data_IF_337778173847
#
_entry.id   IF_337778173847
#
_cell.length_a   1.000
_cell.length_b   1.000
_cell.length_c   1.000
_cell.angle_alpha   90.00
_cell.angle_beta   90.00
_cell.angle_gamma   90.00
#
_symmetry.space_group_name_H-M   'P 1'
#
loop_
_entity.id
_entity.type
_entity.pdbx_description
1 polymer ?
#
# COMPACT_ATOMS: atom_id res chain seq x y z
N UNK A 1 15.10 -11.27 -9.58
CA UNK A 1 13.67 -10.90 -8.73
C UNK A 1 13.08 -10.88 -10.18
N UNK A 2 13.21 -10.06 -10.88
CA UNK A 2 12.14 -9.97 -12.41
C UNK A 2 11.82 -11.32 -12.85
N UNK A 3 12.76 -12.59 -13.07
CA UNK A 3 12.69 -13.82 -13.55
C UNK A 3 11.06 -14.30 -12.46
N UNK A 4 11.24 -13.71 -11.47
CA UNK A 4 10.35 -14.37 -10.05
C UNK A 4 8.81 -13.50 -10.05
N UNK A 5 9.28 -12.49 -10.27
CA UNK A 5 8.03 -11.66 -10.71
C UNK A 5 6.85 -12.34 -11.85
N UNK A 6 7.95 -12.54 -13.05
CA UNK A 6 7.11 -12.67 -13.97
C UNK A 6 6.40 -13.92 -14.10
N UNK A 7 7.25 -14.99 -13.56
CA UNK A 7 6.74 -16.24 -13.33
C UNK A 7 5.58 -16.80 -12.59
N UNK A 8 5.36 -15.70 -11.78
CA UNK A 8 4.38 -15.26 -11.04
C UNK A 8 2.88 -14.70 -11.84
N UNK A 9 3.28 -14.64 -12.72
CA UNK A 9 2.43 -13.89 -13.47
C UNK A 9 2.53 -11.73 -13.87
N UNK A 10 3.22 -11.73 -12.97
CA UNK A 10 3.44 -9.72 -13.21
C UNK A 10 3.81 -9.61 -14.25
N UNK A 11 3.38 -8.95 -15.42
CA UNK A 11 3.51 -8.03 -16.50
C UNK A 11 3.99 -7.14 -16.25
N UNK A 12 3.72 -6.09 -15.62
CA UNK A 12 4.10 -4.77 -15.65
C UNK A 12 4.62 -4.82 -13.96
N UNK A 13 5.41 -3.89 -13.77
CA UNK A 13 6.27 -3.33 -12.64
C UNK A 13 6.66 -2.18 -12.80
N UNK A 14 6.16 -1.36 -11.27
CA UNK A 14 6.41 -0.16 -10.72
C UNK A 14 7.99 -0.42 -9.85
N UNK A 15 9.39 -0.09 -10.41
CA UNK A 15 10.10 0.51 -9.46
C UNK A 15 10.18 1.69 -8.89
N UNK A 16 9.88 1.11 -7.56
CA UNK A 16 9.58 1.81 -6.01
C UNK A 16 10.91 2.61 -5.30
N UNK A 17 11.97 2.56 -5.55
CA UNK A 17 13.09 2.58 -4.38
C UNK A 17 12.27 3.92 -3.26
N UNK A 18 12.82 3.37 -2.17
CA UNK A 18 12.87 4.51 -0.99
C UNK A 18 13.18 5.45 -1.31
N UNK A 19 12.21 7.40 -1.00
CA UNK A 19 13.11 8.30 -1.01
C UNK A 19 13.02 8.68 0.83
N UNK A 20 14.16 8.85 0.75
CA UNK A 20 14.44 8.74 2.49
C UNK A 20 15.44 10.02 2.98
N UNK A 21 15.08 10.99 3.24
CA UNK A 21 16.58 11.74 3.12
C UNK A 21 17.13 11.47 4.12
N UNK A 22 18.66 11.71 3.69
CA UNK A 22 19.94 11.06 4.76
C UNK A 22 20.12 9.69 4.55
N UNK A 23 19.03 8.68 4.04
CA UNK A 23 19.24 7.12 3.83
C UNK A 23 19.29 6.61 2.58
N UNK A 24 18.29 7.29 1.49
CA UNK A 24 17.92 6.54 0.26
C UNK A 24 17.44 8.17 -0.77
N UNK A 25 18.89 8.98 -0.67
CA UNK A 25 18.75 10.50 -1.26
C UNK A 25 19.08 10.25 -2.85
N UNK A 26 17.57 9.53 -3.79
CA UNK A 26 17.98 9.24 -5.01
C UNK A 26 17.13 10.14 -5.90
N UNK A 27 17.51 10.75 -6.91
CA UNK A 27 16.53 11.68 -7.64
C UNK A 27 15.73 11.46 -8.72
N UNK A 28 14.34 12.02 -8.94
CA UNK A 28 13.28 11.78 -10.09
C UNK A 28 14.38 10.77 -11.02
N UNK A 29 15.21 11.46 -11.83
CA UNK A 29 15.93 11.45 -12.69
C UNK A 29 16.78 10.20 -12.62
N UNK A 30 17.06 9.68 -11.84
CA UNK A 30 18.25 8.62 -11.29
C UNK A 30 17.58 7.76 -11.08
N UNK A 31 15.71 7.43 -10.89
CA UNK A 31 15.36 6.28 -10.81
C UNK A 31 14.45 6.04 -12.45
N UNK A 32 14.20 7.20 -13.13
CA UNK A 32 13.63 7.14 -14.64
C UNK A 32 15.06 6.35 -15.28
N UNK A 33 16.27 6.90 -15.14
CA UNK A 33 17.59 6.16 -15.96
C UNK A 33 17.54 4.76 -15.13
N UNK A 34 17.72 4.82 -14.18
CA UNK A 34 18.00 3.66 -13.45
C UNK A 34 16.81 2.11 -13.96
N UNK A 35 15.76 2.58 -14.04
CA UNK A 35 14.42 1.77 -14.72
C UNK A 35 14.77 1.38 -16.32
N UNK A 36 14.82 2.41 -17.05
CA UNK A 36 15.29 2.74 -18.30
C UNK A 36 16.30 1.28 -18.88
N UNK A 37 17.45 1.49 -18.24
CA UNK A 37 19.20 0.18 -18.03
C UNK A 37 18.58 -0.73 -17.42
N UNK A 38 17.80 -1.09 -16.68
CA UNK A 38 17.08 -2.16 -15.96
C UNK A 38 16.26 -2.89 -17.12
N UNK A 39 15.54 -2.02 -17.87
CA UNK A 39 14.46 -2.65 -18.86
C UNK A 39 15.08 -2.86 -19.88
N UNK A 40 16.64 -2.60 -20.28
CA UNK A 40 17.28 -3.43 -21.35
C UNK A 40 17.95 -4.36 -20.99
N UNK A 41 18.39 -4.09 -19.50
CA UNK A 41 19.18 -5.70 -18.95
C UNK A 41 17.74 -7.01 -18.81
N UNK A 42 16.87 -6.27 -19.10
CA UNK A 42 15.64 -7.35 -18.89
C UNK A 42 15.10 -8.23 -20.16
N UNK A 43 14.68 -7.09 -21.30
CA UNK A 43 15.06 -7.08 -22.75
C UNK A 43 15.62 -7.94 -23.31
N UNK A 44 17.05 -7.71 -22.66
CA UNK A 44 18.74 -8.24 -23.30
C UNK A 44 18.47 -10.05 -22.90
N UNK A 45 17.83 -10.54 -21.86
CA UNK A 45 17.87 -11.50 -21.47
C UNK A 45 16.24 -11.92 -21.28
N UNK A 46 15.49 -11.31 -22.45
CA UNK A 46 14.28 -12.26 -22.30
C UNK A 46 12.95 -12.72 -21.80
N UNK A 47 13.24 -11.65 -20.77
CA UNK A 47 12.09 -11.55 -19.61
C UNK A 47 11.08 -10.90 -20.09
N UNK A 48 9.98 -11.43 -20.27
CA UNK A 48 9.00 -10.31 -20.12
C UNK A 48 8.09 -9.82 -19.25
N UNK A 49 8.74 -8.66 -18.89
CA UNK A 49 8.15 -8.00 -17.95
C UNK A 49 8.29 -6.61 -18.68
N UNK A 50 7.67 -5.60 -18.06
CA UNK A 50 7.36 -3.91 -18.62
C UNK A 50 7.78 -3.02 -17.07
N UNK A 51 9.14 -2.42 -17.01
CA UNK A 51 8.97 -1.70 -15.90
C UNK A 51 8.78 -0.29 -16.24
N UNK A 52 8.09 0.34 -14.89
CA UNK A 52 7.76 1.38 -14.82
C UNK A 52 8.61 2.79 -13.71
N UNK A 53 8.76 3.54 -13.69
CA UNK A 53 9.72 4.35 -12.88
C UNK A 53 8.29 4.60 -11.84
N UNK A 54 8.68 4.63 -10.59
CA UNK A 54 7.89 5.12 -9.05
C UNK A 54 9.03 5.93 -8.30
N UNK A 55 8.33 6.28 -6.87
CA UNK A 55 8.83 6.13 -6.22
C UNK A 55 8.25 6.12 -4.97
N UNK A 56 8.82 5.43 -3.59
CA UNK A 56 7.80 5.42 -2.19
C UNK A 56 8.47 6.10 -1.05
N UNK A 57 7.78 7.29 -1.09
CA UNK A 57 8.24 8.49 -0.09
C UNK A 57 7.83 8.17 1.35
N UNK A 58 8.52 8.30 1.88
CA UNK A 58 8.48 8.45 3.59
C UNK A 58 7.87 9.37 4.04
N UNK A 59 6.53 9.53 4.46
CA UNK A 59 5.57 10.53 5.08
C UNK A 59 6.26 11.43 6.34
N UNK A 60 7.37 11.70 6.59
CA UNK A 60 8.66 12.25 7.19
C UNK A 60 8.45 13.82 7.72
N UNK A 61 9.41 14.37 8.26
CA UNK A 61 9.86 15.96 8.45
C UNK A 61 10.21 16.50 6.74
N UNK A 62 10.92 15.24 6.15
CA UNK A 62 11.63 16.06 5.17
C UNK A 62 11.09 16.02 4.03
N UNK A 63 9.65 14.98 4.05
CA UNK A 63 8.66 14.89 2.76
C UNK A 63 8.56 16.20 1.93
N UNK A 64 8.67 17.11 2.62
CA UNK A 64 8.08 18.71 1.82
C UNK A 64 9.56 19.09 1.14
N UNK A 65 9.90 18.97 1.06
CA UNK A 65 11.50 18.75 -0.16
C UNK A 65 11.29 18.08 -1.29
N UNK A 66 10.70 17.07 -1.14
CA UNK A 66 10.64 16.37 -2.20
C UNK A 66 9.16 16.34 -3.12
N UNK A 67 7.93 17.54 -2.39
CA UNK A 67 6.85 17.58 -3.01
C UNK A 67 6.78 18.34 -3.92
N UNK A 68 8.15 18.84 -4.47
CA UNK A 68 8.41 19.94 -5.33
C UNK A 68 7.79 18.75 -6.84
N UNK A 69 9.07 17.79 -6.52
CA UNK A 69 9.05 16.99 -7.53
C UNK A 69 9.09 15.64 -7.73
N UNK A 70 7.56 15.02 -7.56
CA UNK A 70 6.74 14.04 -6.75
C UNK A 70 7.31 13.16 -8.21
N UNK A 71 7.98 11.94 -8.37
CA UNK A 71 7.40 10.68 -9.15
C UNK A 71 6.27 9.89 -9.02
N UNK A 72 5.26 9.59 -9.53
CA UNK A 72 4.08 9.32 -9.88
C UNK A 72 4.75 7.71 -10.15
N UNK A 73 3.97 6.67 -9.91
CA UNK A 73 3.51 5.38 -10.52
C UNK A 73 3.21 5.45 -12.36
N UNK A 74 4.65 4.92 -13.07
CA UNK A 74 4.46 5.41 -14.35
C UNK A 74 4.02 6.61 -14.96
N UNK A 75 2.54 6.62 -15.78
CA UNK A 75 2.24 7.18 -16.12
C UNK A 75 0.71 8.12 -15.39
N UNK A 76 0.55 7.27 -14.23
CA UNK A 76 -0.54 7.14 -13.53
C UNK A 76 -0.58 8.91 -12.24
N UNK A 77 -1.94 8.79 -11.78
CA UNK A 77 -1.38 10.28 -11.04
C UNK A 77 -1.62 9.69 -9.20
N UNK A 78 -1.02 8.79 -9.16
CA UNK A 78 -0.14 7.82 -8.23
C UNK A 78 0.84 8.16 -7.38
N UNK A 79 1.21 8.52 -6.36
CA UNK A 79 2.35 8.53 -5.44
C UNK A 79 2.21 7.91 -4.21
N UNK A 80 2.96 6.90 -4.60
CA UNK A 80 3.03 5.64 -3.79
C UNK A 80 3.95 6.46 -2.19
N UNK A 81 3.33 6.36 -1.35
CA UNK A 81 3.83 7.20 -0.15
C UNK A 81 4.12 5.88 1.13
N UNK A 82 4.86 5.93 1.75
CA UNK A 82 4.94 4.96 3.55
C UNK A 82 4.60 5.94 4.52
N UNK A 83 3.91 5.75 5.59
CA UNK A 83 4.09 5.75 6.84
C UNK A 83 4.59 5.54 7.70
N UNK A 84 5.39 6.71 8.72
CA UNK A 84 6.56 6.15 9.62
C UNK A 84 6.17 5.50 10.32
N UNK A 85 6.69 3.82 10.81
CA UNK A 85 5.76 3.48 12.28
C UNK A 85 5.76 4.07 13.42
N UNK A 86 6.64 5.38 13.96
CA UNK A 86 6.75 6.21 15.68
C UNK A 86 6.19 7.54 14.94
N UNK A 87 6.23 7.79 13.48
CA UNK A 87 5.70 9.47 13.53
C UNK A 87 4.58 10.24 13.81
N UNK A 88 4.32 10.94 13.78
CA UNK A 88 3.69 12.17 14.04
C UNK A 88 2.50 11.72 13.07
N UNK A 89 1.11 11.27 13.89
CA UNK A 89 -0.35 11.06 12.78
C UNK A 89 -0.28 12.59 12.05
N UNK A 90 -0.14 13.58 12.50
CA UNK A 90 -0.97 15.13 12.25
C UNK A 90 0.16 15.41 10.66
N UNK A 91 1.51 15.30 10.87
CA UNK A 91 2.52 15.51 9.98
C UNK A 91 2.49 14.45 8.70
N UNK A 92 1.92 12.63 9.08
CA UNK A 92 1.20 11.97 7.77
C UNK A 92 -0.24 12.55 6.98
N UNK A 93 -0.86 13.30 7.80
CA UNK A 93 -2.07 13.67 7.15
C UNK A 93 -1.75 14.99 6.51
N UNK A 94 -0.58 15.97 7.07
CA UNK A 94 -0.19 17.05 6.53
C UNK A 94 0.18 16.55 5.30
N UNK A 95 1.46 15.65 5.23
CA UNK A 95 2.14 15.10 3.91
C UNK A 95 1.16 14.92 3.06
N UNK A 96 -0.46 14.15 3.51
CA UNK A 96 -0.66 13.31 2.35
C UNK A 96 -1.61 14.71 1.37
N UNK A 97 -2.15 15.37 2.64
CA UNK A 97 -2.35 16.34 2.08
C UNK A 97 -1.75 17.17 0.78
N UNK A 98 -0.46 17.41 1.06
CA UNK A 98 0.61 18.45 0.36
C UNK A 98 0.39 17.63 -0.92
N UNK A 99 0.40 16.45 -0.93
CA UNK A 99 0.58 15.58 -2.66
C UNK A 99 -1.22 15.83 -3.47
N UNK A 100 -2.52 16.08 -2.62
CA UNK A 100 -3.40 16.26 -3.03
C UNK A 100 -3.56 17.56 -3.51
N UNK A 101 -2.86 18.40 -2.96
CA UNK A 101 -2.51 19.73 -3.60
C UNK A 101 -1.79 20.24 -4.77
N UNK A 102 -1.09 19.14 -4.77
CA UNK A 102 -0.29 19.31 -6.23
C UNK A 102 -0.54 18.28 -7.22
N UNK A 103 -2.14 18.14 -6.86
CA UNK A 103 -2.88 17.37 -8.12
C UNK A 103 -2.42 15.72 -8.42
N UNK A 104 -2.10 15.26 -7.15
CA UNK A 104 -1.66 13.94 -7.27
C UNK A 104 -2.96 13.10 -5.92
N UNK A 105 -3.30 11.72 -6.23
CA UNK A 105 -3.52 10.75 -5.68
C UNK A 105 -2.93 9.64 -4.85
N UNK A 106 -2.86 10.25 -3.34
CA UNK A 106 -2.14 9.40 -2.22
C UNK A 106 -2.59 7.82 -2.38
N UNK A 107 -1.51 6.89 -2.93
CA UNK A 107 -1.50 5.44 -2.45
C UNK A 107 -0.63 5.02 -1.46
N UNK A 108 -1.14 4.94 0.29
CA UNK A 108 -0.61 4.27 1.39
C UNK A 108 -0.12 3.63 1.05
N UNK A 109 0.56 3.19 1.09
CA UNK A 109 1.23 1.57 1.07
C UNK A 109 1.32 0.61 2.55
N UNK A 110 1.00 -0.33 2.38
CA UNK A 110 0.44 -1.59 3.38
C UNK A 110 0.16 -1.25 4.76
N UNK A 111 -0.58 -0.44 5.20
CA UNK A 111 -1.49 -0.22 6.25
C UNK A 111 -1.60 -0.69 7.30
N UNK A 112 -1.51 -2.59 7.09
CA UNK A 112 -1.53 -3.39 7.89
C UNK A 112 -0.22 -3.31 8.55
N UNK A 113 0.97 -2.56 7.94
CA UNK A 113 2.43 -2.63 8.47
C UNK A 113 2.68 -1.28 9.76
N UNK A 114 1.69 -0.67 9.89
CA UNK A 114 1.50 0.36 10.64
C UNK A 114 -0.01 0.40 11.81
N UNK A 115 0.40 -0.04 13.28
CA UNK A 115 -0.38 -0.07 13.94
C UNK A 115 -1.35 1.17 14.44
N UNK A 116 -0.24 2.20 14.77
CA UNK A 116 -0.25 3.28 15.45
C UNK A 116 -1.40 4.30 14.35
N UNK A 117 -1.38 4.00 13.10
CA UNK A 117 -2.27 4.80 12.31
C UNK A 117 -3.55 3.47 11.76
N UNK A 118 -4.06 2.54 12.31
CA UNK A 118 -4.71 1.55 12.02
C UNK A 118 -6.05 1.89 11.98
N UNK A 119 -6.56 3.25 13.37
CA UNK A 119 -7.80 3.22 13.78
C UNK A 119 -8.27 4.29 12.64
N UNK A 120 -6.90 5.80 11.99
CA UNK A 120 -7.03 6.40 11.72
C UNK A 120 -7.81 5.73 9.82
N UNK A 121 -6.85 4.63 9.63
CA UNK A 121 -7.35 3.80 8.36
C UNK A 121 -8.73 3.33 8.11
N UNK A 122 -9.29 2.92 9.41
CA UNK A 122 -10.84 2.75 9.81
C UNK A 122 -11.41 3.28 9.66
N UNK A 123 -11.11 4.42 9.82
CA UNK A 123 -12.09 5.63 10.11
C UNK A 123 -12.30 6.23 9.17
N UNK A 124 -11.28 6.20 8.14
CA UNK A 124 -10.85 6.99 7.01
C UNK A 124 -12.49 6.20 5.82
N UNK A 125 -12.83 5.40 6.10
CA UNK A 125 -13.86 4.48 5.46
C UNK A 125 -14.95 3.90 5.54
N UNK A 126 -15.27 4.30 7.05
CA UNK A 126 -16.82 4.10 7.70
C UNK A 126 -16.92 5.62 7.72
N UNK A 127 -18.37 5.53 7.13
CA UNK A 127 -18.71 7.27 7.58
C UNK A 127 -19.19 7.67 9.27
N UNK A 128 -19.52 9.03 9.02
CA UNK A 128 -19.74 9.21 10.39
C UNK A 128 -21.13 8.81 11.50
N UNK A 129 -21.19 8.61 12.65
CA UNK A 129 -22.09 8.18 13.80
C UNK A 129 -23.10 6.81 13.55
N UNK A 130 -23.77 6.93 12.56
CA UNK A 130 -24.88 6.06 12.52
C UNK A 130 -24.04 4.68 12.09
N UNK A 131 -22.84 4.24 12.06
CA UNK A 131 -22.27 3.07 11.75
C UNK A 131 -21.85 2.46 12.70
N UNK A 132 -21.80 2.81 13.89
CA UNK A 132 -20.90 3.04 15.33
C UNK A 132 -21.66 1.24 15.82
N UNK A 133 -23.59 1.61 15.59
CA UNK A 133 -24.02 0.19 16.27
C UNK A 133 -23.78 -1.28 15.30
N UNK A 134 -23.93 -0.92 14.04
CA UNK A 134 -23.71 -1.61 12.86
C UNK A 134 -21.71 -2.09 12.77
N UNK A 135 -20.76 -1.32 13.05
CA UNK A 135 -19.85 -1.72 13.55
C UNK A 135 -19.43 -2.82 14.64
N UNK A 136 -19.66 -2.49 16.00
CA UNK A 136 -20.22 -3.67 17.26
C UNK A 136 -20.85 -5.03 16.47
N UNK A 137 -21.83 -4.88 15.83
CA UNK A 137 -22.69 -6.03 15.20
C UNK A 137 -21.72 -6.57 14.36
N UNK A 138 -21.15 -6.02 13.04
CA UNK A 138 -20.44 -6.78 12.14
C UNK A 138 -19.06 -7.30 12.53
N UNK A 139 -18.50 -6.53 13.65
CA UNK A 139 -17.24 -7.20 14.17
C UNK A 139 -17.61 -8.68 15.13
N UNK A 140 -19.02 -8.75 15.80
CA UNK A 140 -19.32 -9.80 16.54
C UNK A 140 -19.68 -10.81 15.43
N UNK A 141 -20.00 -9.99 14.50
CA UNK A 141 -20.59 -11.38 13.31
C UNK A 141 -19.09 -12.37 12.48
N UNK A 142 -18.67 -11.25 12.21
CA UNK A 142 -17.22 -12.04 11.43
C UNK A 142 -16.31 -12.69 12.24
N UNK A 143 -16.11 -12.38 13.33
CA UNK A 143 -15.32 -13.05 14.20
C UNK A 143 -15.93 -14.19 14.46
N UNK A 144 -17.08 -14.63 14.48
CA UNK A 144 -17.68 -15.80 15.04
C UNK A 144 -18.26 -16.28 16.82
N UNK A 145 -18.95 -17.04 16.81
CA UNK A 145 -19.95 -16.95 18.30
C UNK A 145 -18.97 -17.32 19.08
N UNK A 146 -17.39 -17.82 18.93
CA UNK A 146 -16.73 -18.15 20.01
C UNK A 146 -15.27 -17.64 19.66
N UNK A 147 -15.30 -16.36 19.02
CA UNK A 147 -13.84 -15.94 18.81
C UNK A 147 -13.61 -14.74 19.72
N UNK A 148 -12.55 -14.94 20.97
CA UNK A 148 -12.91 -13.57 21.73
C UNK A 148 -12.50 -12.33 20.77
N UNK A 149 -12.89 -11.15 20.82
CA UNK A 149 -12.37 -10.02 20.01
C UNK A 149 -11.30 -9.86 21.51
N UNK A 150 -10.40 -9.50 20.86
CA UNK A 150 -9.60 -8.39 21.42
C UNK A 150 -10.45 -6.96 21.44
N UNK A 151 -11.31 -7.29 22.57
CA UNK A 151 -11.81 -5.70 22.88
C UNK A 151 -10.76 -4.38 22.50
N UNK A 152 -11.00 -3.48 21.72
CA UNK A 152 -10.19 -2.28 21.54
C UNK A 152 -10.78 -2.19 23.23
N UNK A 153 -9.73 -1.71 24.10
CA UNK A 153 -10.12 -1.12 25.22
C UNK A 153 -10.83 0.22 25.27
N UNK A 154 -11.44 0.54 26.04
CA UNK A 154 -12.66 1.89 25.50
C UNK A 154 -11.52 2.84 25.70
N UNK A 155 -10.17 3.18 26.07
CA UNK A 155 -9.45 3.84 25.63
C UNK A 155 -8.32 3.86 24.73
N UNK A 156 -8.26 2.38 24.15
CA UNK A 156 -7.95 2.55 22.48
C UNK A 156 -9.13 3.28 21.34
N UNK A 157 -10.24 2.89 21.53
CA UNK A 157 -11.18 3.63 20.63
C UNK A 157 -10.96 4.81 21.28
N UNK A 158 -11.30 5.73 22.87
CA UNK A 158 -10.96 7.60 22.63
C UNK A 158 -9.33 7.37 22.15
N UNK A 159 -8.55 6.94 22.05
CA UNK A 159 -7.20 7.69 21.21
C UNK A 159 -7.62 7.34 19.84
N UNK A 160 -8.37 6.62 19.66
CA UNK A 160 -8.84 6.75 18.09
C UNK A 160 -9.55 7.81 17.25
N UNK A 161 -10.43 8.28 18.15
CA UNK A 161 -11.10 9.38 17.86
C UNK A 161 -10.43 10.68 18.35
N UNK A 162 -8.99 10.57 18.92
CA UNK A 162 -8.01 11.83 18.88
C UNK A 162 -7.16 12.08 17.44
N UNK A 163 -7.55 10.57 17.07
CA UNK A 163 -6.32 11.13 15.68
C UNK A 163 -7.28 11.52 14.53
N UNK A 164 -5.89 12.47 14.10
CA UNK A 164 -6.22 13.04 12.45
C UNK A 164 -6.80 12.18 11.32
N UNK A 165 -8.09 12.62 11.11
CA UNK A 165 -9.04 11.80 9.67
C UNK A 165 -8.27 12.13 8.46
N UNK A 166 -8.18 10.60 7.43
CA UNK A 166 -7.35 10.96 6.25
C UNK A 166 -8.51 12.21 5.30
N UNK A 167 -7.74 12.28 4.34
CA UNK A 167 -8.14 12.65 3.36
C UNK A 167 -8.30 11.89 2.44
N UNK A 168 -9.96 12.26 2.12
CA UNK A 168 -10.88 11.03 1.30
C UNK A 168 -10.75 10.74 0.55
N UNK A 169 -9.00 11.51 -0.67
CA UNK A 169 -8.75 10.67 -1.94
C UNK A 169 -7.32 9.42 -1.69
N UNK A 170 -7.44 9.93 -0.27
CA UNK A 170 -6.17 8.37 -0.01
C UNK A 170 -6.89 7.33 -0.24
N UNK A 171 -5.88 6.50 -0.99
CA UNK A 171 -5.93 5.27 -1.34
C UNK A 171 -5.02 4.25 -0.79
N UNK A 172 -5.31 2.86 -0.54
CA UNK A 172 -4.52 2.00 0.15
C UNK A 172 -3.91 0.72 -0.33
N UNK A 173 -2.77 0.30 -0.21
CA UNK A 173 -1.80 -0.65 -1.02
C UNK A 173 -1.87 -1.80 -0.43
N UNK A 174 -2.44 -3.33 -0.07
CA UNK A 174 -1.94 -3.95 0.58
C UNK A 174 -0.28 -4.72 -0.17
N UNK A 175 0.36 -4.83 1.04
CA UNK A 175 1.40 -5.71 0.61
C UNK A 175 1.13 -7.67 0.65
N UNK A 176 1.52 -7.76 -0.46
CA UNK A 176 1.26 -9.26 -0.59
C UNK A 176 1.61 -10.11 0.67
N UNK A 177 2.84 -10.18 1.27
CA UNK A 177 4.02 -11.12 2.03
C UNK A 177 3.17 -10.61 3.51
N UNK A 178 1.91 -9.46 3.42
CA UNK A 178 1.09 -10.09 4.89
C UNK A 178 0.28 -10.61 4.80
N UNK A 179 -0.23 -11.48 3.49
CA UNK A 179 -1.32 -12.62 3.11
C UNK A 179 -0.78 -14.24 3.30
N UNK A 180 0.69 -14.26 3.21
CA UNK A 180 1.42 -14.80 3.38
C UNK A 180 1.57 -15.28 4.94
N UNK A 181 2.14 -14.39 6.02
CA UNK A 181 2.54 -14.52 6.61
C UNK A 181 3.95 -14.42 7.54
N UNK A 182 4.52 -13.69 6.06
CA UNK A 182 5.48 -13.24 6.08
C UNK A 182 6.13 -12.17 6.94
N UNK A 183 5.43 -10.90 7.14
CA UNK A 183 5.61 -10.09 8.30
C UNK A 183 4.97 -10.55 9.92
N UNK A 184 4.59 -11.56 10.00
CA UNK A 184 4.32 -12.02 11.21
C UNK A 184 2.63 -12.35 11.20
N UNK A 185 2.36 -13.14 12.48
CA UNK A 185 0.92 -12.87 12.42
C UNK A 185 -0.41 -12.25 13.01
N UNK A 186 0.18 -11.28 13.20
CA UNK A 186 -0.52 -9.66 13.63
C UNK A 186 -0.58 -9.06 12.23
N UNK A 187 0.28 -8.54 11.66
CA UNK A 187 -0.06 -7.92 10.16
C UNK A 187 -0.80 -8.72 9.28
N UNK A 188 -0.65 -10.35 9.22
CA UNK A 188 -1.48 -11.01 8.49
C UNK A 188 -3.01 -11.05 9.32
N UNK A 189 -3.25 -11.18 10.46
CA UNK A 189 -4.66 -10.88 10.81
C UNK A 189 -5.17 -9.35 10.53
N UNK A 190 -4.87 -8.30 10.23
CA UNK A 190 -4.78 -6.86 9.88
C UNK A 190 -4.80 -7.21 8.22
N UNK A 191 -3.77 -7.28 7.78
CA UNK A 191 -4.43 -7.43 6.26
C UNK A 191 -5.86 -8.52 6.02
N UNK A 192 -6.31 -9.41 6.36
CA UNK A 192 -7.39 -9.95 6.10
C UNK A 192 -8.46 -8.75 7.23
N UNK A 193 -8.21 -8.23 8.11
CA UNK A 193 -9.35 -7.23 8.38
C UNK A 193 -9.42 -6.39 7.44
N UNK A 194 -8.54 -5.63 7.02
CA UNK A 194 -8.67 -4.36 6.27
C UNK A 194 -8.80 -4.52 5.10
N UNK A 195 -9.02 -6.41 4.72
CA UNK A 195 -9.61 -6.70 2.83
C UNK A 195 -10.88 -7.17 2.92
N UNK A 196 -11.61 -7.18 4.40
CA UNK A 196 -12.65 -7.99 4.60
C UNK A 196 -13.31 -6.67 4.47
N UNK A 197 -12.75 -5.03 5.15
CA UNK A 197 -13.47 -4.47 5.03
C UNK A 197 -13.41 -3.40 3.61
N UNK A 198 -12.52 -4.09 3.06
CA UNK A 198 -12.76 -3.02 1.36
C UNK A 198 -11.85 -2.10 1.31
N UNK A 199 -11.12 -1.58 2.11
CA UNK A 199 -10.39 -0.64 2.19
C UNK A 199 -8.93 -0.44 1.41
N UNK A 200 -8.51 -1.88 0.70
CA UNK A 200 -7.64 -1.76 -0.12
C UNK A 200 -7.98 -1.09 -1.49
N UNK A 201 -7.20 -0.43 -2.17
CA UNK A 201 -7.01 -0.04 -3.65
C UNK A 201 -6.63 -1.40 -4.42
N UNK A 202 -5.34 -1.36 -4.45
CA UNK A 202 -3.93 -2.25 -5.04
C UNK A 202 -3.50 -3.48 -3.96
N UNK A 203 -2.77 -4.37 -4.90
CA UNK A 203 -1.79 -4.86 -3.90
C UNK A 203 -0.68 -5.26 -4.87
N UNK A 204 0.55 -5.18 -4.18
CA UNK A 204 1.94 -5.44 -4.77
C UNK A 204 2.43 -5.95 -3.41
N UNK A 205 3.79 -6.70 -4.61
CA UNK A 205 4.82 -7.57 -3.89
C UNK A 205 5.60 -6.82 -2.57
N UNK A 206 5.96 -5.66 -2.77
CA UNK A 206 7.16 -4.56 -1.77
C UNK A 206 8.34 -5.66 -2.04
N UNK A 207 8.59 -6.62 -3.11
CA UNK A 207 9.61 -7.13 -2.97
C UNK A 207 11.11 -6.35 -2.88
N UNK A 208 12.05 -6.61 -1.89
CA UNK A 208 13.36 -6.23 -1.86
C UNK A 208 14.68 -7.42 -2.32
N UNK A 209 14.28 -8.34 -2.15
CA UNK A 209 15.49 -9.39 -2.65
C UNK A 209 14.68 -10.52 -3.39
N UNK A 210 15.53 -11.40 -3.91
CA UNK A 210 14.88 -12.72 -5.18
C UNK A 210 14.68 -13.62 -3.80
N UNK A 211 15.27 -13.76 -2.86
CA UNK A 211 15.11 -15.01 -1.66
C UNK A 211 13.89 -14.81 -0.92
N UNK A 212 13.22 -13.42 -0.82
CA UNK A 212 12.30 -13.28 0.18
C UNK A 212 11.13 -13.34 -1.16
N UNK A 213 11.14 -13.87 -2.64
CA UNK A 213 10.42 -13.86 -3.47
C UNK A 213 9.25 -14.94 -3.18
N UNK A 214 9.95 -16.43 -2.97
CA UNK A 214 9.44 -17.76 -2.75
C UNK A 214 8.73 -17.73 -1.60
N UNK A 215 8.94 -16.62 -0.69
CA UNK A 215 7.76 -16.75 0.74
C UNK A 215 6.89 -15.61 0.37
N UNK A 216 6.72 -14.78 -0.44
CA UNK A 216 5.62 -13.62 -0.53
C UNK A 216 5.20 -13.99 -1.56
N UNK A 217 5.10 -14.73 -2.76
CA UNK A 217 4.71 -15.04 -4.19
C UNK A 217 4.22 -16.53 -3.91
N UNK A 218 3.32 -16.29 -3.12
CA UNK A 218 2.15 -17.51 -3.01
C UNK A 218 0.83 -18.00 -3.90
N UNK A 219 0.72 -18.12 -5.05
CA UNK A 219 -0.11 -17.96 -5.57
C UNK A 219 -1.79 -18.83 -5.09
N UNK A 220 -1.46 -19.98 -4.57
CA UNK A 220 -2.72 -20.41 -3.34
C UNK A 220 -3.19 -19.17 -2.47
N UNK A 221 -2.55 -18.36 -2.18
CA UNK A 221 -3.66 -17.17 -1.50
C UNK A 221 -4.10 -16.43 -2.29
N UNK A 222 -3.47 -16.00 -3.52
CA UNK A 222 -4.52 -15.29 -4.31
C UNK A 222 -6.12 -16.58 -4.84
N UNK A 223 -5.31 -17.34 -5.52
CA UNK A 223 -6.28 -18.36 -6.02
C UNK A 223 -7.67 -19.29 -5.37
N UNK A 224 -7.37 -19.10 -3.77
CA UNK A 224 -7.97 -19.67 -2.72
C UNK A 224 -8.72 -18.55 -1.78
N UNK A 225 -8.54 -17.17 -2.50
CA UNK A 225 -9.78 -16.15 -1.62
C UNK A 225 -10.11 -15.21 -2.56
N UNK A 226 -11.80 -15.29 -2.89
CA UNK A 226 -12.39 -14.49 -4.00
C UNK A 226 -12.20 -12.80 -3.73
N UNK A 227 -11.58 -12.22 -2.53
CA UNK A 227 -11.62 -11.35 -2.39
C UNK A 227 -10.11 -10.66 -2.78
N UNK A 228 -9.19 -11.31 -2.19
CA UNK A 228 -7.97 -11.02 -3.26
C UNK A 228 -8.04 -11.46 -4.47
N UNK A 229 -8.56 -12.05 -5.39
CA UNK A 229 -9.01 -12.08 -6.64
C UNK A 229 -9.29 -10.99 -7.37
N UNK A 230 -10.43 -10.74 -6.28
CA UNK A 230 -11.09 -8.80 -6.38
C UNK A 230 -10.09 -8.13 -6.32
N UNK A 231 -9.29 -8.22 -5.24
CA UNK A 231 -7.96 -6.64 -5.52
C UNK A 231 -6.85 -6.99 -6.37
N UNK A 232 -7.09 -8.33 -6.79
CA UNK A 232 -5.80 -8.40 -7.99
C UNK A 232 -6.76 -7.64 -9.21
N UNK A 233 -7.56 -7.98 -10.03
CA UNK A 233 -8.14 -7.43 -10.64
C UNK A 233 -8.38 -5.98 -10.87
N UNK A 234 -8.51 -5.33 -9.53
CA UNK A 234 -8.62 -4.29 -9.25
C UNK A 234 -7.50 -3.29 -9.33
N UNK A 235 -6.33 -4.20 -9.00
CA UNK A 235 -5.03 -3.47 -9.29
C UNK A 235 -4.51 -3.68 -10.67
N UNK A 236 -5.16 -4.40 -11.60
CA UNK A 236 -4.55 -4.91 -12.78
C UNK A 236 -5.10 -3.18 -13.77
N UNK A 237 -6.60 -2.84 -13.17
CA UNK A 237 -7.11 -1.63 -13.82
C UNK A 237 -6.62 -0.88 -13.66
N UNK A 238 -5.80 -0.45 -12.51
CA UNK A 238 -5.31 1.05 -12.33
C UNK A 238 -3.90 0.57 -13.08
N UNK A 239 -3.09 -0.06 -13.70
CA UNK A 239 -2.35 0.26 -14.72
C UNK A 239 -2.82 -0.15 -15.71
N UNK A 240 -4.05 -0.81 -16.10
CA UNK A 240 -4.75 -0.08 -17.48
C UNK A 240 -5.26 1.05 -18.24
N UNK A 241 -5.44 1.80 -17.19
CA UNK A 241 -6.30 2.76 -17.51
C UNK A 241 -5.57 4.05 -17.85
N UNK A 242 -4.50 4.21 -17.48
CA UNK A 242 -3.24 4.86 -17.63
C UNK A 242 -2.22 4.08 -18.91
N UNK A 243 -2.64 3.21 -19.46
CA UNK A 243 -1.58 2.60 -20.68
C UNK A 243 -2.94 3.27 -21.82
N UNK A 244 -3.78 3.89 -22.03
CA UNK A 244 -5.08 4.19 -23.06
C UNK A 244 -4.80 6.13 -23.56
N UNK A 245 -3.54 6.86 -22.65
CA UNK A 245 -3.63 7.68 -22.95
C UNK A 245 -2.88 8.32 -24.56
N UNK A 246 -3.25 8.20 -25.29
CA UNK A 246 -2.58 8.52 -26.43
C UNK A 246 -3.66 10.04 -27.12
#
# INVERSE_FOLDING_TARGET
MASRLAGYGFKVVCCTPHCIKGYYDITVQRVREATLMLQADLDQAGINLELWPGMEYMLDECFAEHAGHLLPLGSTGLILCEAPQEGDPERVVTNLQLIIDRGYVPLLAHPERTPSLYQSFVSSRLGTETDQVDRMSWFKKLLGPNARPNKFSDAEMARADCLPKLPKQVCFQANLGAFTGYYGTSVQRRSYELLKMGIYRALASDLHDAAAADLVLDPGKVENNPLLQKLVAASQMIGAKFQGGH
#
